data_IF_493506961122
#
_entry.id   IF_493506961122
#
_cell.length_a   1.000
_cell.length_b   1.000
_cell.length_c   1.000
_cell.angle_alpha   90.00
_cell.angle_beta   90.00
_cell.angle_gamma   90.00
#
_symmetry.space_group_name_H-M   'P 1'
#
loop_
_entity.id
_entity.type
_entity.pdbx_description
1 polymer ?
#
# COMPACT_ATOMS: atom_id res chain seq x y z
N UNK A 1 21.15 -23.89 -7.03
CA UNK A 1 20.89 -23.11 -5.90
C UNK A 1 22.17 -22.23 -5.73
N UNK A 2 22.08 -20.85 -5.86
CA UNK A 2 23.26 -20.20 -5.26
C UNK A 2 22.56 -19.01 -4.18
N UNK A 3 23.01 -19.04 -2.86
CA UNK A 3 22.77 -17.77 -2.24
C UNK A 3 23.80 -16.49 -2.50
N UNK A 4 23.23 -15.53 -3.06
CA UNK A 4 24.30 -14.60 -2.78
C UNK A 4 24.08 -13.69 -1.15
N UNK A 5 24.83 -13.63 -0.57
CA UNK A 5 24.73 -12.62 0.51
C UNK A 5 25.00 -11.00 0.75
N UNK A 6 24.06 -10.30 -0.13
CA UNK A 6 24.48 -9.05 0.06
C UNK A 6 24.20 -8.37 1.09
N UNK A 7 25.58 -7.65 2.01
CA UNK A 7 24.75 -6.98 3.36
C UNK A 7 24.66 -6.00 2.87
N UNK A 8 23.05 -6.01 3.40
CA UNK A 8 21.93 -4.51 3.51
C UNK A 8 22.51 -4.39 5.14
N UNK A 9 22.04 -3.40 5.80
CA UNK A 9 21.57 -3.14 6.69
C UNK A 9 20.26 -3.80 7.68
N UNK A 10 20.62 -4.35 8.87
CA UNK A 10 19.83 -5.07 9.28
C UNK A 10 19.03 -6.22 8.10
N UNK A 11 19.55 -6.58 7.46
CA UNK A 11 19.29 -7.95 6.69
C UNK A 11 19.82 -9.04 6.95
N UNK A 12 18.60 -9.67 7.47
CA UNK A 12 18.77 -11.34 7.97
C UNK A 12 18.81 -12.65 7.17
N UNK A 13 18.29 -12.55 5.93
CA UNK A 13 18.44 -13.74 4.71
C UNK A 13 18.06 -13.41 3.81
N UNK A 14 18.69 -13.57 2.47
CA UNK A 14 17.95 -13.53 1.51
C UNK A 14 17.66 -14.89 0.91
N UNK A 15 17.06 -14.83 -0.03
CA UNK A 15 17.10 -16.24 -1.05
C UNK A 15 16.33 -15.85 -2.85
N UNK A 16 16.94 -16.87 -3.56
CA UNK A 16 16.62 -16.71 -4.65
C UNK A 16 16.15 -18.16 -5.29
N UNK A 17 15.20 -18.19 -6.06
CA UNK A 17 14.96 -18.82 -7.03
C UNK A 17 14.48 -18.96 -7.88
N UNK A 18 15.37 -19.63 -9.29
CA UNK A 18 15.06 -19.59 -10.77
C UNK A 18 14.32 -20.64 -11.68
N UNK A 19 13.93 -20.63 -12.58
CA UNK A 19 13.59 -21.42 -12.90
C UNK A 19 14.58 -21.96 -14.17
N UNK A 20 14.88 -23.18 -14.64
CA UNK A 20 15.72 -23.74 -15.11
C UNK A 20 15.66 -23.15 -16.27
N UNK A 21 14.94 -22.31 -16.96
CA UNK A 21 14.73 -21.62 -18.21
C UNK A 21 15.57 -20.36 -18.01
N UNK A 22 15.92 -19.64 -16.52
CA UNK A 22 15.86 -18.07 -16.14
C UNK A 22 14.44 -17.44 -16.51
N UNK A 23 13.21 -18.02 -17.06
CA UNK A 23 12.24 -17.05 -17.42
C UNK A 23 11.54 -16.50 -15.76
N UNK A 24 11.35 -17.19 -14.89
CA UNK A 24 10.57 -16.64 -13.48
C UNK A 24 11.56 -16.62 -11.99
N UNK A 25 11.56 -15.14 -11.64
CA UNK A 25 12.66 -15.24 -10.29
C UNK A 25 11.82 -15.17 -9.19
N UNK A 26 12.05 -15.87 -7.80
CA UNK A 26 11.39 -15.82 -6.67
C UNK A 26 12.48 -15.46 -5.66
N UNK A 27 12.51 -14.34 -5.37
CA UNK A 27 13.16 -14.10 -4.28
C UNK A 27 12.66 -13.74 -3.30
N UNK A 28 13.08 -14.29 -1.84
CA UNK A 28 12.26 -13.76 0.02
C UNK A 28 13.82 -12.86 0.25
N UNK A 29 13.25 -12.08 1.23
CA UNK A 29 14.14 -11.16 1.83
C UNK A 29 13.76 -11.04 3.26
N UNK A 30 14.15 -10.65 4.31
CA UNK A 30 13.70 -11.18 5.83
C UNK A 30 14.94 -10.40 6.61
N UNK A 31 14.65 -8.89 7.15
CA UNK A 31 15.39 -7.93 7.68
C UNK A 31 14.90 -7.50 8.56
N UNK A 32 15.32 -6.33 9.47
CA UNK A 32 14.86 -6.10 11.02
C UNK A 32 14.58 -4.55 9.97
N UNK A 33 12.84 -3.74 11.03
CA UNK A 33 12.47 -2.56 10.46
C UNK A 33 13.43 -1.81 11.88
N UNK A 34 13.89 -0.25 11.75
CA UNK A 34 12.86 0.16 10.31
C UNK A 34 14.69 0.80 9.71
N UNK A 35 15.12 -0.36 9.04
CA UNK A 35 16.46 -0.23 8.13
C UNK A 35 16.92 0.02 6.72
N UNK A 36 15.39 0.24 6.22
CA UNK A 36 15.85 0.26 4.08
C UNK A 36 15.48 1.34 3.78
N UNK A 37 15.47 1.78 3.16
CA UNK A 37 15.43 3.06 2.24
C UNK A 37 14.60 2.66 0.94
N UNK A 38 14.71 1.25 0.55
CA UNK A 38 13.78 0.32 -0.23
C UNK A 38 12.38 -0.18 -0.09
N UNK A 39 12.19 0.16 1.32
CA UNK A 39 10.51 -0.80 1.61
C UNK A 39 9.59 0.24 0.90
N UNK A 40 9.96 1.60 0.64
CA UNK A 40 8.57 2.00 -0.27
C UNK A 40 9.04 1.77 -1.48
N UNK A 41 10.37 2.00 -2.29
CA UNK A 41 10.58 1.55 -2.86
C UNK A 41 9.87 -0.09 -3.72
N UNK A 42 10.16 -1.29 -2.88
CA UNK A 42 9.95 -2.12 -2.81
C UNK A 42 8.14 -2.53 -2.89
N UNK A 43 7.48 -1.59 -3.00
CA UNK A 43 5.88 -1.65 -2.74
C UNK A 43 6.01 -0.90 -3.64
N UNK A 44 6.66 0.28 -4.87
CA UNK A 44 6.68 0.72 -6.07
C UNK A 44 6.09 2.10 -5.84
N UNK A 45 6.42 2.55 -4.18
CA UNK A 45 6.25 4.25 -3.90
C UNK A 45 7.23 4.90 -3.91
N UNK A 46 7.79 5.33 -4.77
CA UNK A 46 8.61 6.13 -5.56
C UNK A 46 8.43 7.41 -5.65
N UNK A 47 7.49 7.75 -6.04
CA UNK A 47 7.20 9.14 -6.51
C UNK A 47 5.35 9.75 -5.56
N UNK A 48 5.47 10.88 -5.16
CA UNK A 48 4.35 11.46 -4.29
C UNK A 48 3.54 11.42 -5.35
N UNK A 49 3.44 11.56 -6.52
CA UNK A 49 2.49 12.38 -7.37
C UNK A 49 2.25 11.31 -8.60
N UNK A 50 2.92 10.61 -8.58
CA UNK A 50 2.63 9.04 -9.22
C UNK A 50 2.06 8.21 -9.48
N UNK A 51 0.65 7.52 -10.06
CA UNK A 51 0.28 6.69 -9.91
C UNK A 51 0.85 5.30 -9.30
N UNK A 52 0.65 4.72 -8.07
CA UNK A 52 1.14 3.67 -7.45
C UNK A 52 -0.23 2.24 -7.15
N UNK A 53 0.07 1.49 -7.79
CA UNK A 53 -0.82 0.60 -7.87
C UNK A 53 -1.38 -0.01 -6.37
N UNK A 54 -2.83 0.12 -6.28
CA UNK A 54 -3.32 -0.19 -5.08
C UNK A 54 -3.06 -1.52 -4.53
N UNK A 55 -3.03 -1.64 -3.68
CA UNK A 55 -2.06 -2.84 -2.61
C UNK A 55 -3.23 -3.60 -1.97
N UNK A 56 -3.47 -5.25 -1.93
CA UNK A 56 -4.36 -6.09 -1.51
C UNK A 56 -4.03 -6.42 -0.09
N UNK A 57 -4.94 -6.12 0.85
CA UNK A 57 -4.46 -7.11 2.11
C UNK A 57 -4.14 -8.53 2.23
N UNK A 58 -3.29 -9.28 2.82
CA UNK A 58 -2.93 -10.71 2.86
C UNK A 58 -4.06 -11.23 3.68
N UNK A 59 -5.67 -10.85 3.98
CA UNK A 59 -5.99 -11.16 5.35
C UNK A 59 -6.22 -10.63 6.11
N UNK A 60 -6.03 -11.68 7.38
CA UNK A 60 -5.28 -11.43 8.64
C UNK A 60 -4.06 -11.43 9.02
N UNK A 61 -3.44 -11.58 8.05
CA UNK A 61 -1.52 -11.13 8.46
C UNK A 61 -1.39 -9.43 8.37
N UNK A 62 -0.45 -9.29 8.75
CA UNK A 62 -0.02 -7.76 8.85
C UNK A 62 0.94 -7.45 7.38
N UNK A 63 0.07 -7.92 6.28
CA UNK A 63 0.51 -7.58 5.18
C UNK A 63 -0.23 -7.18 3.38
N UNK A 64 0.51 -6.71 2.73
CA UNK A 64 -0.11 -6.28 1.85
C UNK A 64 0.67 -7.00 0.50
N UNK A 65 -0.56 -7.35 -0.42
CA UNK A 65 0.25 -7.79 -2.13
C UNK A 65 0.49 -6.63 -3.19
N UNK A 66 0.77 -6.34 -3.80
CA UNK A 66 1.33 -5.34 -4.84
C UNK A 66 1.38 -6.15 -6.40
N UNK A 67 0.71 -6.13 -7.19
CA UNK A 67 0.30 -6.62 -8.65
C UNK A 67 1.00 -5.36 -9.43
N UNK A 68 2.10 -5.22 -10.70
CA UNK A 68 2.71 -4.91 -11.95
C UNK A 68 2.54 -5.17 -12.65
N UNK A 69 3.17 -5.06 -14.03
CA UNK A 69 3.03 -5.36 -15.08
C UNK A 69 4.35 -6.64 -14.75
N UNK A 70 4.66 -7.69 -14.88
CA UNK A 70 5.42 -8.34 -14.90
C UNK A 70 5.67 -9.05 -13.42
N UNK A 71 5.58 -8.26 -12.80
CA UNK A 71 6.00 -8.78 -11.09
C UNK A 71 4.75 -8.72 -9.95
N UNK A 72 4.88 -9.72 -9.24
CA UNK A 72 4.29 -9.39 -8.05
C UNK A 72 4.98 -9.93 -6.79
N UNK A 73 4.66 -8.55 -5.66
CA UNK A 73 5.55 -8.50 -4.58
C UNK A 73 4.55 -8.62 -3.16
N UNK A 74 5.09 -8.91 -2.19
CA UNK A 74 4.24 -9.13 -1.08
C UNK A 74 5.49 -8.88 -0.05
N UNK A 75 5.17 -7.86 0.95
CA UNK A 75 5.26 -7.49 2.04
C UNK A 75 4.52 -7.30 3.04
N UNK A 76 5.06 -7.83 4.41
CA UNK A 76 4.97 -8.45 5.72
C UNK A 76 5.88 -7.86 6.97
N UNK A 77 4.78 -7.08 7.87
CA UNK A 77 5.35 -6.26 9.45
C UNK A 77 4.66 -7.41 10.13
N UNK A 78 6.01 -8.15 10.84
CA UNK A 78 5.98 -9.12 11.67
C UNK A 78 6.20 -8.22 13.06
N UNK A 79 5.83 -8.04 14.05
CA UNK A 79 6.52 -7.57 15.53
C UNK A 79 7.02 -8.47 16.39
N UNK A 80 7.72 -8.12 16.67
CA UNK A 80 8.18 -9.10 17.52
C UNK A 80 8.53 -8.66 18.84
N UNK A 81 8.34 -9.80 20.40
CA UNK A 81 8.37 -9.24 21.33
C UNK A 81 10.20 -9.15 21.86
N UNK A 82 10.98 -8.25 21.56
CA UNK A 82 12.60 -7.99 21.27
C UNK A 82 12.66 -6.66 22.43
N UNK A 83 13.83 -6.80 22.78
CA UNK A 83 14.10 -5.73 23.79
C UNK A 83 14.76 -4.77 23.12
N UNK A 84 14.98 -4.92 21.63
CA UNK A 84 14.97 -3.16 20.78
C UNK A 84 14.02 -3.22 20.09
N UNK A 85 12.83 -3.98 20.05
CA UNK A 85 11.71 -3.49 19.75
C UNK A 85 11.05 -3.56 18.21
N UNK A 86 12.23 -4.28 17.18
CA UNK A 86 12.42 -4.32 16.25
C UNK A 86 11.67 -5.24 15.98
N UNK A 87 10.83 -5.04 14.60
CA UNK A 87 9.99 -5.61 13.86
C UNK A 87 10.35 -6.01 12.39
N UNK A 88 10.35 -7.65 12.11
CA UNK A 88 10.53 -8.23 11.03
C UNK A 88 9.91 -7.87 9.85
N UNK A 89 10.21 -7.11 8.70
CA UNK A 89 9.53 -7.20 7.76
C UNK A 89 10.09 -8.33 6.69
N UNK A 90 8.98 -9.07 6.41
CA UNK A 90 9.08 -10.38 5.38
C UNK A 90 9.03 -9.66 3.69
N UNK A 91 9.86 -9.80 3.30
CA UNK A 91 9.31 -9.54 1.82
C UNK A 91 9.11 -10.35 0.81
N UNK A 92 8.62 -10.81 0.05
CA UNK A 92 8.83 -11.85 -0.91
C UNK A 92 7.83 -11.02 -2.75
N UNK A 93 8.90 -11.32 -3.44
CA UNK A 93 8.77 -11.06 -4.79
C UNK A 93 9.00 -12.12 -6.14
N UNK A 94 7.99 -12.32 -6.95
CA UNK A 94 7.86 -13.18 -8.05
C UNK A 94 7.88 -12.27 -9.53
N UNK A 95 8.80 -12.68 -10.18
CA UNK A 95 9.51 -11.54 -11.13
C UNK A 95 9.38 -12.64 -12.33
N UNK A 96 8.60 -12.00 -13.83
CA UNK A 96 8.76 -12.84 -15.02
C UNK A 96 10.51 -12.77 -15.69
N UNK A 97 10.69 -13.35 -17.00
CA UNK A 97 11.56 -13.38 -17.48
C UNK A 97 11.41 -11.60 -18.28
N UNK A 98 12.78 -11.54 -19.08
CA UNK A 98 12.59 -10.24 -19.71
C UNK A 98 11.57 -10.36 -20.87
N UNK A 99 10.53 -9.21 -20.71
CA UNK A 99 9.77 -9.30 -21.66
C UNK A 99 7.92 -9.76 -21.50
N UNK A 100 8.32 -10.13 -19.63
CA UNK A 100 6.70 -10.34 -19.18
C UNK A 100 5.97 -9.49 -18.87
N UNK A 101 4.96 -9.25 -19.45
CA UNK A 101 4.36 -7.99 -19.01
C UNK A 101 2.59 -8.02 -18.87
N UNK A 102 2.65 -9.40 -18.24
CA UNK A 102 1.32 -9.75 -18.34
C UNK A 102 0.83 -10.00 -16.60
N UNK A 103 0.07 -9.01 -15.95
CA UNK A 103 -0.97 -9.62 -14.95
C UNK A 103 -0.92 -10.81 -14.51
N UNK A 104 -0.63 -11.54 -13.01
CA UNK A 104 -1.06 -12.98 -13.25
C UNK A 104 -2.17 -13.15 -12.85
N UNK A 105 -2.55 -14.71 -12.95
CA UNK A 105 -3.58 -14.65 -13.29
C UNK A 105 -4.47 -15.41 -11.56
N UNK A 106 -5.35 -14.98 -11.72
CA UNK A 106 -6.12 -14.86 -9.99
C UNK A 106 -5.33 -16.11 -9.16
N UNK A 107 -5.52 -17.38 -9.63
CA UNK A 107 -4.90 -18.88 -9.49
C UNK A 107 -3.68 -18.33 -8.68
N UNK A 108 -2.63 -17.60 -9.52
CA UNK A 108 -1.19 -17.59 -9.85
C UNK A 108 -1.25 -16.75 -8.29
N UNK A 109 -1.90 -15.93 -8.22
CA UNK A 109 -2.04 -14.66 -7.11
C UNK A 109 -1.50 -14.98 -5.65
N UNK A 110 -3.60 -16.31 -5.61
CA UNK A 110 -3.50 -16.68 -4.57
C UNK A 110 -2.43 -17.40 -4.07
N UNK A 111 -2.13 -18.60 -4.69
CA UNK A 111 -0.77 -19.52 -4.75
C UNK A 111 0.53 -18.41 -3.82
N UNK A 112 0.68 -17.65 -4.79
CA UNK A 112 1.95 -16.59 -4.34
C UNK A 112 1.82 -15.96 -2.57
N UNK A 113 0.02 -15.38 -2.25
CA UNK A 113 0.07 -15.04 -1.49
C UNK A 113 0.11 -15.89 -0.30
N UNK A 114 -0.54 -16.74 -0.42
CA UNK A 114 0.09 -18.42 0.65
C UNK A 114 1.17 -18.45 0.43
N UNK A 115 2.65 -18.68 -0.13
CA UNK A 115 3.38 -18.84 0.06
C UNK A 115 4.36 -17.84 1.17
N UNK A 116 3.83 -16.37 0.61
CA UNK A 116 4.27 -15.18 1.29
C UNK A 116 4.19 -15.49 3.19
N UNK A 117 2.74 -15.70 3.15
CA UNK A 117 1.99 -15.79 4.15
C UNK A 117 2.91 -16.89 5.13
N UNK A 118 2.98 -17.80 4.43
CA UNK A 118 3.85 -19.49 5.00
C UNK A 118 4.79 -19.43 5.35
N UNK A 119 5.81 -18.12 4.40
CA UNK A 119 7.19 -17.84 4.86
C UNK A 119 7.05 -16.85 5.88
N UNK A 120 6.16 -15.85 6.36
CA UNK A 120 6.11 -15.29 7.27
C UNK A 120 5.66 -15.89 8.59
N UNK A 121 4.99 -16.84 8.45
CA UNK A 121 4.74 -17.94 9.29
C UNK A 121 5.92 -18.46 10.04
N UNK A 122 7.01 -19.48 9.41
CA UNK A 122 8.09 -19.57 9.62
C UNK A 122 9.01 -18.79 10.05
N UNK A 123 8.94 -17.59 9.72
CA UNK A 123 9.86 -16.36 9.79
C UNK A 123 9.77 -16.07 11.44
N UNK A 124 8.29 -16.03 11.72
CA UNK A 124 7.60 -15.47 12.99
C UNK A 124 8.22 -16.59 13.88
N UNK A 125 7.73 -17.83 13.63
CA UNK A 125 8.55 -19.23 14.86
C UNK A 125 9.54 -19.07 14.76
N UNK A 126 10.85 -18.88 13.58
CA UNK A 126 12.03 -18.75 14.09
C UNK A 126 12.76 -17.76 14.82
N UNK A 127 12.29 -16.35 14.58
CA UNK A 127 12.20 -14.98 15.32
C UNK A 127 11.74 -14.48 16.10
N UNK A 128 10.79 -15.28 16.67
CA UNK A 128 10.23 -15.05 18.09
C UNK A 128 9.41 -13.74 17.81
N UNK A 129 8.45 -13.71 17.04
CA UNK A 129 7.61 -13.36 16.69
C UNK A 129 5.76 -13.40 16.49
N UNK A 130 5.77 -14.19 17.72
CA UNK A 130 4.34 -15.16 17.61
C UNK A 130 3.18 -14.05 18.37
N UNK A 131 3.60 -13.06 18.44
CA UNK A 131 2.87 -12.29 19.04
C UNK A 131 1.46 -11.51 17.72
N UNK A 132 2.04 -12.06 16.74
CA UNK A 132 1.47 -11.27 15.08
C UNK A 132 1.46 -12.61 14.35
N UNK A 133 0.56 -13.58 14.95
CA UNK A 133 0.43 -15.04 14.14
C UNK A 133 -1.07 -14.41 13.47
N UNK A 134 -1.33 -13.95 12.28
CA UNK A 134 -1.95 -13.84 11.57
C UNK A 134 -3.17 -15.33 11.83
N UNK A 135 -4.51 -15.24 11.28
CA UNK A 135 -5.07 -16.81 11.36
C UNK A 135 -4.90 -17.38 10.59
N UNK A 136 -5.38 -18.47 9.99
CA UNK A 136 -5.43 -19.14 8.83
C UNK A 136 -5.36 -18.46 7.62
N UNK A 137 -4.94 -18.24 6.37
CA UNK A 137 -4.79 -18.12 5.07
C UNK A 137 -6.50 -18.05 4.46
N UNK A 138 -7.25 -17.14 4.72
CA UNK A 138 -8.74 -17.71 4.00
C UNK A 138 -8.61 -17.09 2.66
N UNK A 139 -7.48 -16.77 1.92
CA UNK A 139 -7.61 -16.51 0.17
C UNK A 139 -7.70 -14.77 0.56
N UNK A 140 -7.69 -14.09 -0.77
CA UNK A 140 -7.62 -13.07 -1.34
C UNK A 140 -9.00 -12.12 -1.90
N UNK A 141 -8.53 -11.01 -1.14
CA UNK A 141 -9.63 -10.58 -1.92
C UNK A 141 -9.64 -10.08 -3.13
N UNK A 142 -10.26 -9.23 -4.62
CA UNK A 142 -10.08 -9.15 -5.62
C UNK A 142 -9.17 -8.62 -6.04
N UNK A 143 -8.71 -8.84 -7.40
CA UNK A 143 -7.04 -7.32 -7.42
C UNK A 143 -8.03 -5.62 -7.62
N UNK A 144 -7.88 -4.55 -7.35
CA UNK A 144 -8.69 -3.59 -6.73
C UNK A 144 -8.42 -2.77 -8.33
N UNK A 145 -7.46 -3.14 -9.12
CA UNK A 145 -7.98 -2.16 -10.67
C UNK A 145 -8.65 -2.85 -11.27
N UNK A 146 -8.90 -4.41 -11.52
CA UNK A 146 -9.34 -5.30 -12.25
C UNK A 146 -10.92 -4.72 -12.24
N UNK A 147 -11.53 -4.24 -11.51
CA UNK A 147 -12.76 -4.27 -11.56
C UNK A 147 -13.16 -3.19 -10.54
N UNK A 148 -13.10 -1.92 -11.35
CA UNK A 148 -13.47 -0.24 -10.80
C UNK A 148 -15.11 -0.94 -10.21
N UNK A 149 -15.69 -0.13 -9.15
CA UNK A 149 -17.04 0.05 -8.79
C UNK A 149 -17.18 2.03 -8.67
N UNK A 150 -18.87 1.69 -8.99
CA UNK A 150 -19.20 3.31 -8.96
C UNK A 150 -18.47 4.01 -6.91
N UNK A 151 -18.12 4.87 -7.20
CA UNK A 151 -17.93 5.73 -6.04
C UNK A 151 -19.16 5.85 -4.67
N UNK A 152 -20.14 5.19 -5.25
CA UNK A 152 -21.76 4.69 -4.08
C UNK A 152 -21.78 3.19 -3.99
N UNK A 153 -21.36 2.39 -4.31
CA UNK A 153 -21.11 0.88 -4.33
C UNK A 153 -19.87 0.73 -3.48
N UNK A 154 -18.44 1.86 -3.25
CA UNK A 154 -17.70 1.45 -2.55
C UNK A 154 -18.08 0.35 -1.16
N UNK A 155 -17.34 -0.87 -0.95
CA UNK A 155 -18.03 -1.01 0.41
C UNK A 155 -16.39 -1.50 0.73
N UNK A 156 -15.08 -1.40 0.29
CA UNK A 156 -13.65 -1.56 0.98
C UNK A 156 -12.84 -0.46 0.97
N UNK A 157 -12.03 -0.19 1.47
CA UNK A 157 -11.18 0.88 1.48
C UNK A 157 -11.61 2.36 1.02
N UNK A 158 -12.43 2.10 0.16
CA UNK A 158 -13.48 3.54 -0.45
C UNK A 158 -14.40 3.77 0.23
N UNK A 159 -14.92 3.31 0.91
CA UNK A 159 -16.53 2.98 1.66
C UNK A 159 -16.72 4.34 2.23
N UNK A 160 -15.83 4.88 3.09
CA UNK A 160 -16.28 6.84 3.87
C UNK A 160 -16.42 7.05 2.59
N UNK A 161 -15.89 7.44 1.07
CA UNK A 161 -16.06 8.43 0.13
C UNK A 161 -17.52 8.14 -0.21
N UNK A 162 -18.47 7.61 0.07
CA UNK A 162 -19.53 7.38 -0.85
C UNK A 162 -20.57 8.51 -0.45
N UNK A 163 -20.71 9.07 0.86
CA UNK A 163 -21.18 10.26 1.29
C UNK A 163 -20.35 11.10 0.12
N UNK A 164 -19.20 11.26 -0.33
CA UNK A 164 -18.97 12.59 -0.94
C UNK A 164 -19.18 12.45 -2.56
N UNK A 165 -20.08 11.27 -3.23
CA UNK A 165 -20.24 11.36 -3.96
C UNK A 165 -20.83 12.20 -5.14
N UNK A 166 -21.74 13.09 -4.92
CA UNK A 166 -22.13 13.93 -5.66
C UNK A 166 -21.42 15.25 -5.59
N UNK A 167 -20.45 15.38 -4.79
CA UNK A 167 -19.11 16.48 -4.69
C UNK A 167 -18.08 16.14 -5.90
N UNK A 168 -17.65 14.93 -5.80
CA UNK A 168 -16.60 13.68 -6.77
C UNK A 168 -17.11 14.14 -7.86
N UNK A 169 -18.49 14.04 -8.39
CA UNK A 169 -19.12 14.43 -9.79
C UNK A 169 -19.10 15.21 -10.27
N UNK A 170 -18.72 16.47 -9.52
CA UNK A 170 -18.70 17.88 -9.79
C UNK A 170 -17.36 18.27 -10.33
N UNK A 171 -16.35 17.25 -9.79
CA UNK A 171 -14.74 17.26 -10.55
C UNK A 171 -14.86 16.27 -11.54
N UNK A 172 -15.52 15.57 -12.27
CA UNK A 172 -15.37 14.30 -12.85
C UNK A 172 -14.92 13.11 -12.21
N UNK A 173 -15.25 12.76 -11.21
CA UNK A 173 -15.29 11.49 -10.37
C UNK A 173 -16.34 10.58 -10.15
N UNK A 174 -16.25 9.26 -10.68
CA UNK A 174 -17.58 8.71 -10.68
C UNK A 174 -17.03 7.20 -10.00
N UNK A 175 -15.61 6.84 -10.25
CA UNK A 175 -15.21 5.31 -9.82
C UNK A 175 -14.22 5.27 -9.10
N UNK A 176 -13.68 4.11 -8.54
CA UNK A 176 -13.18 4.01 -7.13
C UNK A 176 -12.47 2.97 -7.87
N UNK A 177 -10.86 2.69 -7.34
CA UNK A 177 -10.22 1.06 -7.28
C UNK A 177 -9.93 0.75 -5.86
N UNK A 178 -10.58 -0.15 -5.48
CA UNK A 178 -10.31 -0.61 -3.57
C UNK A 178 -10.27 -1.56 -3.04
N UNK A 179 -9.45 -1.69 -2.51
CA UNK A 179 -9.28 -3.50 -1.62
C UNK A 179 -9.78 -3.67 -0.43
N UNK A 180 -10.27 -5.08 0.25
CA UNK A 180 -10.75 -5.54 1.34
C UNK A 180 -10.54 -4.79 2.19
N UNK A 181 -11.16 -4.19 2.65
CA UNK A 181 -10.47 -3.13 3.83
C UNK A 181 -9.85 -4.62 5.07
N UNK A 182 -8.95 -4.36 6.01
CA UNK A 182 -8.21 -4.97 6.72
C UNK A 182 -7.84 -4.71 8.12
N UNK A 183 -7.83 -4.52 9.31
CA UNK A 183 -7.40 -4.16 10.38
C UNK A 183 -5.94 -4.55 10.91
N UNK A 184 -5.62 -5.40 9.58
CA UNK A 184 -4.15 -5.58 10.21
C UNK A 184 -3.24 -5.41 8.98
N UNK A 185 -3.71 -4.95 7.77
CA UNK A 185 -3.03 -3.96 6.60
C UNK A 185 -1.93 -2.96 6.78
N UNK A 186 -0.83 -2.83 6.99
CA UNK A 186 -0.21 -2.00 7.11
C UNK A 186 0.15 -0.74 6.32
N UNK A 187 -0.70 -1.41 4.82
CA UNK A 187 -0.62 -0.05 3.88
C UNK A 187 -2.14 -0.30 3.48
N UNK A 188 -3.47 0.82 3.17
CA UNK A 188 -4.55 0.90 2.97
C UNK A 188 -4.82 2.12 1.81
N UNK A 189 -5.08 1.48 0.61
CA UNK A 189 -5.46 2.57 -0.76
C UNK A 189 -6.79 2.76 -1.02
N UNK A 190 -7.15 3.77 -1.18
CA UNK A 190 -8.12 3.95 -2.25
C UNK A 190 -7.95 4.84 -3.22
N UNK A 191 -8.39 4.43 -4.25
CA UNK A 191 -7.89 5.28 -5.68
C UNK A 191 -9.34 5.83 -5.86
N UNK A 192 -9.28 7.40 -6.42
CA UNK A 192 -10.65 7.82 -7.09
C UNK A 192 -10.49 8.14 -8.07
N UNK A 193 -11.05 7.40 -8.81
CA UNK A 193 -11.27 7.21 -10.72
C UNK A 193 -11.64 8.17 -11.70
N UNK A 194 -11.49 8.43 -13.22
CA UNK A 194 -12.42 9.38 -13.35
C UNK A 194 -13.85 8.67 -13.53
N UNK A 195 -14.92 9.74 -14.23
CA UNK A 195 -16.25 9.12 -14.52
C UNK A 195 -16.06 8.70 -15.80
N UNK A 196 -15.18 9.45 -16.96
CA UNK A 196 -15.11 9.21 -18.33
C UNK A 196 -13.96 8.32 -18.02
N UNK A 197 -12.99 7.78 -17.86
CA UNK A 197 -12.48 6.58 -17.85
C UNK A 197 -12.35 6.23 -16.77
N UNK A 198 -12.71 5.11 -15.99
CA UNK A 198 -12.66 3.95 -14.86
C UNK A 198 -11.06 3.60 -14.72
N UNK A 199 -10.16 3.80 -15.71
CA UNK A 199 -9.28 3.30 -15.63
C UNK A 199 -8.12 4.42 -15.26
N UNK A 200 -8.75 5.55 -15.37
CA UNK A 200 -7.46 6.96 -15.16
C UNK A 200 -7.65 7.44 -13.94
N UNK A 201 -6.77 7.00 -13.20
CA UNK A 201 -6.61 7.49 -11.55
C UNK A 201 -6.63 9.65 -11.47
N UNK A 202 -6.98 10.10 -10.72
CA UNK A 202 -7.15 11.33 -10.29
C UNK A 202 -6.28 11.67 -8.61
N UNK A 203 -6.96 10.77 -8.17
CA UNK A 203 -6.52 10.97 -6.55
C UNK A 203 -6.25 9.34 -6.17
N UNK A 204 -4.93 9.53 -5.10
CA UNK A 204 -4.43 8.60 -3.95
C UNK A 204 -4.72 8.42 -2.66
N UNK A 205 -5.54 8.38 -2.18
CA UNK A 205 -5.61 8.21 -0.56
C UNK A 205 -4.86 6.81 -0.24
N UNK A 206 -3.96 7.37 0.45
CA UNK A 206 -3.26 6.06 1.51
C UNK A 206 -3.06 6.13 2.66
N UNK A 207 -3.20 5.24 3.43
CA UNK A 207 -2.96 4.87 4.86
C UNK A 207 -1.64 4.13 5.41
N UNK A 208 -0.61 4.64 5.81
CA UNK A 208 0.98 3.69 6.33
C UNK A 208 0.50 3.74 7.42
N UNK A 209 0.92 2.29 8.06
CA UNK A 209 1.38 2.47 9.23
C UNK A 209 2.75 1.39 9.95
N UNK A 210 3.20 2.12 11.17
CA UNK A 210 4.29 1.54 11.72
C UNK A 210 5.62 1.71 10.95
N UNK A 211 6.50 0.85 10.30
CA UNK A 211 7.69 1.11 9.69
C UNK A 211 7.73 1.49 8.21
N UNK A 212 5.95 1.44 7.47
CA UNK A 212 5.61 2.35 6.76
C UNK A 212 5.72 3.61 6.82
N UNK A 213 5.14 3.74 7.73
CA UNK A 213 4.84 5.21 7.90
C UNK A 213 6.00 6.53 7.74
N UNK A 214 6.85 5.52 8.87
CA UNK A 214 8.40 6.06 8.87
C UNK A 214 8.86 6.31 7.10
N UNK A 215 8.69 5.00 6.81
CA UNK A 215 9.65 4.97 5.47
C UNK A 215 9.26 6.13 4.32
N UNK A 216 7.76 5.99 4.10
CA UNK A 216 6.96 7.12 3.71
C UNK A 216 7.83 8.48 3.56
N UNK A 217 7.82 8.47 4.87
CA UNK A 217 7.97 10.33 5.35
C UNK A 217 9.32 10.43 5.14
N UNK A 218 10.58 9.27 5.31
CA UNK A 218 11.56 9.69 4.98
C UNK A 218 12.29 9.39 3.54
N UNK A 219 12.19 8.92 2.75
CA UNK A 219 11.74 7.99 1.33
C UNK A 219 11.24 8.77 0.42
N UNK A 220 9.76 9.16 0.54
CA UNK A 220 8.74 9.05 -0.46
C UNK A 220 8.80 10.84 -0.60
N UNK A 221 8.46 11.31 0.19
CA UNK A 221 8.03 12.57 0.91
C UNK A 221 8.76 13.28 2.32
N UNK A 222 9.49 14.11 2.09
CA UNK A 222 9.82 14.76 3.37
C UNK A 222 9.48 15.63 3.54
N UNK A 223 8.48 16.03 2.49
CA UNK A 223 7.33 17.21 3.02
C UNK A 223 6.16 17.19 3.42
N UNK A 224 6.07 16.13 3.51
CA UNK A 224 5.09 16.04 5.02
C UNK A 224 5.55 16.26 6.42
N UNK A 225 5.56 17.07 6.73
CA UNK A 225 6.13 17.86 7.62
C UNK A 225 4.78 17.96 8.85
N UNK A 226 5.15 17.56 10.60
CA UNK A 226 4.19 17.95 11.50
C UNK A 226 2.98 17.19 11.42
N UNK A 227 1.66 17.47 12.22
CA UNK A 227 0.74 15.84 12.68
C UNK A 227 -0.05 16.04 11.32
N UNK A 228 -0.50 16.89 10.53
CA UNK A 228 -1.46 17.19 9.08
C UNK A 228 -1.11 18.57 8.53
N UNK A 229 -1.41 18.29 7.50
CA UNK A 229 -1.27 19.71 6.70
C UNK A 229 -1.70 19.65 5.26
N UNK A 230 -1.55 21.09 4.32
CA UNK A 230 -2.22 20.87 2.65
C UNK A 230 -0.46 21.29 2.24
N UNK A 231 0.03 20.91 1.26
CA UNK A 231 0.76 21.30 0.78
C UNK A 231 0.45 22.63 -0.42
N UNK A 232 1.58 23.57 -0.44
CA UNK A 232 1.00 24.58 -1.18
C UNK A 232 0.70 24.72 -2.46
N UNK A 233 0.63 23.51 -3.45
CA UNK A 233 0.05 23.20 -4.54
C UNK A 233 -1.46 22.52 -4.54
N UNK A 234 -1.63 22.31 -3.38
CA UNK A 234 -2.93 22.03 -3.14
C UNK A 234 -3.21 20.46 -2.85
N UNK A 235 -2.31 19.43 -4.04
CA UNK A 235 -2.64 18.24 -4.52
C UNK A 235 -1.85 17.42 -3.50
N UNK A 236 -1.63 17.80 -2.90
CA UNK A 236 -0.94 16.86 -1.40
C UNK A 236 -1.95 17.67 0.11
N UNK A 237 -2.49 16.48 0.57
CA UNK A 237 -3.05 16.63 2.03
C UNK A 237 -2.92 15.63 2.94
N UNK A 238 -2.85 15.88 4.25
CA UNK A 238 -1.98 14.73 4.77
C UNK A 238 -2.88 15.02 6.49
N UNK A 239 -2.72 13.96 6.99
CA UNK A 239 -3.02 13.60 8.40
C UNK A 239 -2.59 12.91 9.34
N UNK A 240 -2.40 12.28 10.97
CA UNK A 240 -2.00 11.47 11.54
C UNK A 240 -2.65 10.99 12.69
N UNK A 241 -2.15 10.07 12.92
CA UNK A 241 -2.94 9.14 14.35
C UNK A 241 -2.05 8.46 15.43
N UNK A 242 -1.99 8.05 16.22
CA UNK A 242 -0.94 6.95 16.95
C UNK A 242 -1.80 5.66 16.91
N UNK A 243 -1.82 4.74 16.98
CA UNK A 243 -1.96 3.19 16.73
C UNK A 243 -0.95 2.77 17.62
N UNK A 244 -1.95 1.64 18.19
CA UNK A 244 -1.54 0.64 19.14
C UNK A 244 -0.39 -0.38 18.20
N UNK A 245 0.96 -0.45 19.58
CA UNK A 245 2.27 -0.82 19.23
C UNK A 245 3.07 -0.30 18.20
N UNK A 246 2.98 0.39 18.15
CA UNK A 246 4.12 1.06 17.42
C UNK A 246 3.92 2.43 17.84
N UNK A 247 5.48 3.18 17.96
CA UNK A 247 5.63 4.40 18.46
C UNK A 247 5.78 5.85 17.09
N UNK A 248 5.58 5.56 15.83
CA UNK A 248 5.27 5.96 14.95
C UNK A 248 4.11 6.49 14.82
N UNK A 249 3.44 7.75 14.01
CA UNK A 249 2.00 7.85 13.96
C UNK A 249 2.22 7.24 12.94
N UNK A 250 0.38 6.77 12.44
CA UNK A 250 0.26 6.24 11.71
C UNK A 250 -0.36 7.21 10.41
N UNK A 251 0.25 7.75 9.43
CA UNK A 251 0.25 8.74 8.30
C UNK A 251 -0.85 8.60 7.02
N UNK A 252 -1.67 9.35 6.91
CA UNK A 252 -2.79 9.09 5.75
C UNK A 252 -2.77 10.43 5.20
N UNK A 253 -2.49 9.81 3.50
CA UNK A 253 -2.15 10.75 2.50
C UNK A 253 -2.98 11.33 1.28
N UNK A 254 -3.77 11.99 0.72
CA UNK A 254 -3.96 12.78 -0.40
C UNK A 254 -3.24 12.67 -1.30
N UNK A 255 -3.11 12.64 -2.06
CA UNK A 255 -2.26 12.42 -3.49
C UNK A 255 -3.38 13.08 -4.65
N UNK A 256 -2.86 13.72 -5.43
CA UNK A 256 -3.12 14.13 -6.87
C UNK A 256 -2.14 13.08 -7.83
N UNK A 257 -2.55 12.22 -8.55
CA UNK A 257 -2.09 11.54 -9.30
C UNK A 257 -2.10 12.49 -10.64
N UNK A 258 -0.39 12.57 -11.08
CA UNK A 258 -0.46 13.47 -12.33
C UNK A 258 -0.47 12.17 -13.15
N UNK A 259 -0.74 12.47 -14.44
CA UNK A 259 -0.92 11.58 -15.53
C UNK A 259 -1.15 13.03 -16.85
N UNK A 260 -0.27 12.21 -18.27
CA UNK A 260 -0.59 12.89 -19.44
C UNK A 260 -1.99 12.60 -19.86
N UNK A 261 -2.84 13.44 -20.11
CA UNK A 261 -3.92 13.14 -21.11
C UNK A 261 -3.31 13.25 -22.78
N UNK A 262 -4.61 12.69 -23.67
CA UNK A 262 -4.06 12.44 -24.76
C UNK A 262 -3.74 13.52 -25.74
N UNK A 263 -3.82 15.08 -25.44
CA UNK A 263 -3.07 16.30 -25.78
C UNK A 263 -2.07 16.81 -24.94
N UNK A 264 -1.32 15.83 -24.52
CA UNK A 264 -0.35 15.66 -24.19
C UNK A 264 0.06 17.14 -22.66
N UNK A 265 -1.30 17.32 -21.97
CA UNK A 265 -1.20 18.29 -21.22
C UNK A 265 -0.77 17.29 -20.11
N UNK A 266 0.11 17.98 -19.14
CA UNK A 266 0.32 16.87 -17.85
C UNK A 266 -0.42 17.67 -16.31
N UNK A 267 -1.33 16.91 -15.60
CA UNK A 267 -1.92 17.17 -14.88
C UNK A 267 -3.21 16.35 -14.06
N UNK A 268 -3.31 16.55 -12.98
CA UNK A 268 -4.73 15.73 -12.25
C UNK A 268 -5.77 15.53 -13.42
N UNK A 269 -6.20 14.55 -13.48
CA UNK A 269 -7.06 14.71 -14.18
C UNK A 269 -8.98 15.13 -13.60
N UNK A 270 -8.78 16.04 -13.12
CA UNK A 270 -10.32 16.50 -13.11
C UNK A 270 -10.52 17.67 -13.45
N UNK A 271 -12.12 18.03 -13.21
CA UNK A 271 -12.33 18.65 -14.44
C UNK A 271 -12.35 20.26 -13.61
N UNK A 272 -12.24 20.25 -12.46
CA UNK A 272 -11.80 21.70 -11.10
C UNK A 272 -10.81 21.10 -10.53
N UNK A 273 -10.23 22.40 -9.89
CA UNK A 273 -9.74 21.78 -8.72
C UNK A 273 -10.92 22.11 -7.28
N UNK A 274 -10.47 21.46 -6.40
CA UNK A 274 -11.22 22.24 -4.92
C UNK A 274 -10.51 21.35 -4.24
N UNK A 275 -10.19 22.30 -3.52
CA UNK A 275 -9.03 22.04 -2.08
C UNK A 275 -10.31 21.27 -0.88
N UNK A 276 -11.27 22.08 -0.72
CA UNK A 276 -12.55 21.52 0.17
C UNK A 276 -12.89 20.10 0.20
N UNK A 277 -13.01 19.36 -1.09
CA UNK A 277 -13.11 17.98 -1.45
C UNK A 277 -11.86 17.68 -1.20
N UNK A 278 -10.94 17.32 -1.24
CA UNK A 278 -9.79 16.90 -0.90
C UNK A 278 -9.22 16.64 0.43
N UNK A 279 -9.74 17.66 1.36
CA UNK A 279 -9.61 17.98 2.82
C UNK A 279 -10.76 16.74 3.44
N UNK A 280 -12.00 16.77 2.78
CA UNK A 280 -13.08 16.45 2.91
C UNK A 280 -12.92 14.67 2.65
N UNK A 281 -12.28 14.66 1.60
CA UNK A 281 -11.99 13.11 1.28
C UNK A 281 -10.56 12.40 2.05
N UNK A 282 -10.05 13.10 2.10
CA UNK A 282 -8.88 12.58 3.30
C UNK A 282 -9.45 12.09 4.55
N UNK A 283 -10.24 13.19 4.98
CA UNK A 283 -10.75 13.29 6.60
C UNK A 283 -11.87 12.14 6.53
N UNK A 284 -12.35 11.39 6.13
CA UNK A 284 -13.65 10.01 5.71
C UNK A 284 -12.42 9.34 5.62
N UNK A 285 -11.90 9.27 4.57
CA UNK A 285 -10.90 7.98 4.68
C UNK A 285 -9.86 8.33 6.07
N UNK A 286 -9.53 8.93 6.69
CA UNK A 286 -8.39 8.78 7.35
C UNK A 286 -9.21 8.32 8.77
N UNK A 287 -10.28 9.15 9.23
CA UNK A 287 -11.70 8.77 10.42
C UNK A 287 -11.84 6.94 10.29
N UNK A 288 -12.47 6.60 8.80
CA UNK A 288 -12.55 5.19 8.74
C UNK A 288 -11.70 4.26 9.00
N UNK A 289 -10.07 4.78 8.39
CA UNK A 289 -8.72 3.94 8.41
C UNK A 289 -8.36 4.10 9.71
N UNK A 290 -8.50 4.94 10.56
CA UNK A 290 -7.93 4.80 12.35
C UNK A 290 -8.46 4.22 12.81
N UNK A 291 -9.92 4.31 12.83
CA UNK A 291 -11.44 3.39 13.41
C UNK A 291 -10.90 2.35 13.58
N UNK A 292 -10.88 1.48 11.98
CA UNK A 292 -10.50 0.02 11.80
C UNK A 292 -9.15 -0.44 12.58
N UNK A 293 -8.08 0.29 12.47
CA UNK A 293 -6.94 0.40 13.40
C UNK A 293 -7.03 0.82 14.47
N UNK A 294 -7.56 0.62 15.31
CA UNK A 294 -8.09 0.91 16.70
C UNK A 294 -7.00 2.10 16.92
N UNK A 295 -6.82 3.17 16.01
CA UNK A 295 -6.01 4.26 15.81
C UNK A 295 -6.55 5.01 17.35
N UNK A 296 -5.70 6.18 17.91
CA UNK A 296 -6.18 7.12 18.73
C UNK A 296 -5.29 8.48 18.02
N UNK A 297 -5.98 10.02 18.89
CA UNK A 297 -4.91 11.20 18.66
C UNK A 297 -5.44 11.59 17.19
N UNK A 298 -6.45 11.44 16.48
CA UNK A 298 -6.61 11.55 14.88
C UNK A 298 -6.50 13.32 14.76
N UNK A 299 -4.86 13.41 14.16
CA UNK A 299 -5.29 14.84 13.48
C UNK A 299 -5.24 15.06 12.15
N UNK A 300 -6.52 16.16 12.01
CA UNK A 300 -6.91 15.87 10.49
C UNK A 300 -6.54 17.23 10.02
N UNK A 301 -6.41 17.67 8.72
CA UNK A 301 -5.51 18.65 8.49
C UNK A 301 -6.84 20.46 8.41
#
# INVERSE_FOLDING_TARGET
>A
MGASDTKEDGALASCEATTRNGGKTLTFRLRWGPGDERMMKFLGRTHPSGYNSPLSPLGSWPGVLREEAGATSASLWLRCDRKDHRSLIVETRIEGGPGAVTAPAPAQREKFAAVAVATAEKAAGSFGCDQVRGGSFAGLGGSPRKKPVTLAEARGTCAALRPTESSARRLGLGHVWEARASGTAPVEDCVLTTEADPQLPAFSLSAYYGPFAEGYSEQVTPRVAGKQGVQKDGWRVWATAKCPGTETRALYVLSGVVGSDAEGTSGVPVKKDDPGFRTEALTAFARQSAERHHCAELALP
#
